data_IF_673054896351
#
_entry.id   IF_673054896351
#
_cell.length_a   1.000
_cell.length_b   1.000
_cell.length_c   1.000
_cell.angle_alpha   90.00
_cell.angle_beta   90.00
_cell.angle_gamma   90.00
#
_symmetry.space_group_name_H-M   'P 1'
#
loop_
_entity.id
_entity.type
_entity.pdbx_description
1 polymer ?
#
# COMPACT_ATOMS: atom_id res chain seq x y z
N UNK A 1 -20.33 -45.64 -42.25
CA UNK A 1 -20.18 -44.48 -41.80
C UNK A 1 -21.41 -44.29 -40.89
N UNK A 2 -21.77 -43.85 -39.85
CA UNK A 2 -23.13 -43.49 -39.54
C UNK A 2 -22.91 -42.18 -39.64
N UNK A 3 -24.02 -41.33 -39.99
CA UNK A 3 -24.00 -39.88 -40.13
C UNK A 3 -24.98 -39.36 -39.24
N UNK A 4 -23.94 -38.66 -38.61
CA UNK A 4 -25.33 -38.37 -37.16
C UNK A 4 -25.58 -36.38 -37.14
N UNK A 5 -26.67 -36.11 -37.61
CA UNK A 5 -26.92 -34.76 -38.24
C UNK A 5 -27.82 -34.16 -37.06
N UNK A 6 -27.25 -32.87 -36.90
CA UNK A 6 -28.20 -32.49 -35.53
C UNK A 6 -28.06 -30.99 -36.20
N UNK A 7 -29.19 -30.38 -36.54
CA UNK A 7 -30.03 -28.82 -36.51
C UNK A 7 -30.09 -27.90 -35.27
N UNK A 8 -29.17 -26.92 -35.16
CA UNK A 8 -29.17 -26.27 -33.86
C UNK A 8 -29.71 -24.95 -34.19
N UNK A 9 -30.83 -24.75 -33.35
CA UNK A 9 -31.16 -23.23 -33.98
C UNK A 9 -30.77 -22.48 -32.52
N UNK A 10 -30.64 -21.08 -33.13
CA UNK A 10 -30.57 -19.93 -31.93
C UNK A 10 -31.30 -20.01 -31.60
N UNK A 11 -31.60 -19.72 -30.27
CA UNK A 11 -32.57 -19.05 -29.22
C UNK A 11 -32.71 -17.68 -28.97
N UNK A 12 -31.48 -17.17 -29.33
CA UNK A 12 -30.95 -15.63 -29.31
C UNK A 12 -31.44 -15.18 -30.66
N UNK A 13 -31.81 -13.32 -30.97
CA UNK A 13 -31.90 -13.00 -32.47
C UNK A 13 -30.75 -12.50 -32.46
N UNK A 14 -29.90 -12.31 -33.68
CA UNK A 14 -28.78 -11.65 -34.50
C UNK A 14 -28.97 -10.44 -33.84
N UNK A 15 -28.06 -9.80 -33.15
CA UNK A 15 -28.10 -8.14 -32.78
C UNK A 15 -26.98 -7.86 -33.24
N UNK A 16 -25.93 -8.12 -33.82
CA UNK A 16 -24.33 -7.54 -34.23
C UNK A 16 -23.80 -8.78 -33.51
N UNK A 17 -23.74 -9.11 -32.69
CA UNK A 17 -22.56 -10.08 -31.85
C UNK A 17 -22.72 -11.51 -32.23
N UNK A 18 -21.64 -12.08 -32.23
CA UNK A 18 -21.38 -13.50 -32.30
C UNK A 18 -22.97 -14.25 -32.28
N UNK A 19 -23.32 -15.28 -32.82
CA UNK A 19 -23.88 -16.45 -32.39
C UNK A 19 -23.51 -17.51 -32.00
N UNK A 20 -23.65 -18.06 -30.67
CA UNK A 20 -22.94 -19.25 -29.85
C UNK A 20 -24.18 -20.27 -30.09
N UNK A 21 -23.60 -21.31 -30.37
CA UNK A 21 -24.13 -22.66 -29.21
C UNK A 21 -23.23 -23.81 -28.94
N UNK A 22 -23.81 -24.31 -27.92
CA UNK A 22 -23.01 -25.23 -27.30
C UNK A 22 -23.67 -26.41 -27.90
N UNK A 23 -22.43 -27.11 -28.43
CA UNK A 23 -22.74 -28.82 -28.88
C UNK A 23 -22.10 -29.29 -27.26
N UNK A 24 -22.93 -30.11 -27.28
CA UNK A 24 -22.79 -31.60 -26.25
C UNK A 24 -21.67 -32.67 -26.20
N UNK A 25 -20.83 -32.39 -25.18
CA UNK A 25 -20.02 -33.83 -25.78
C UNK A 25 -20.61 -34.69 -26.11
N UNK A 26 -21.15 -35.05 -25.76
CA UNK A 26 -22.06 -36.48 -25.65
C UNK A 26 -22.37 -36.81 -27.40
N UNK A 27 -22.56 -35.55 -28.10
CA UNK A 27 -22.56 -35.90 -29.54
C UNK A 27 -21.42 -35.78 -30.38
N UNK A 28 -20.36 -35.50 -29.63
CA UNK A 28 -18.86 -35.12 -30.00
C UNK A 28 -17.77 -36.73 -29.65
N UNK A 29 -18.67 -37.28 -28.85
CA UNK A 29 -18.02 -38.91 -28.79
C UNK A 29 -18.62 -39.60 -29.61
N UNK A 30 -19.76 -39.23 -30.09
CA UNK A 30 -19.96 -40.31 -31.22
C UNK A 30 -19.66 -40.31 -32.48
N UNK A 31 -18.19 -39.53 -33.05
CA UNK A 31 -17.94 -39.43 -34.00
C UNK A 31 -16.26 -40.16 -33.83
N UNK A 32 -15.90 -41.20 -34.19
CA UNK A 32 -14.54 -42.07 -34.14
C UNK A 32 -13.35 -41.19 -34.03
N UNK A 33 -11.91 -41.90 -34.18
CA UNK A 33 -10.76 -41.18 -34.37
C UNK A 33 -10.85 -41.79 -36.11
N UNK A 34 -10.39 -40.44 -36.63
CA UNK A 34 -10.31 -40.11 -37.78
C UNK A 34 -11.40 -39.71 -38.68
N UNK A 35 -12.47 -39.75 -37.75
CA UNK A 35 -13.50 -39.57 -38.46
C UNK A 35 -13.74 -38.19 -38.66
N UNK A 36 -14.56 -37.42 -39.18
CA UNK A 36 -14.58 -36.09 -39.58
C UNK A 36 -16.44 -35.38 -39.24
N UNK A 37 -16.08 -34.11 -38.70
CA UNK A 37 -17.39 -33.47 -37.82
C UNK A 37 -17.50 -32.46 -39.44
N UNK A 38 -18.72 -32.03 -39.54
CA UNK A 38 -19.01 -31.19 -40.96
C UNK A 38 -19.67 -30.00 -40.04
N UNK A 39 -19.41 -29.11 -40.41
CA UNK A 39 -20.70 -27.99 -39.85
C UNK A 39 -20.42 -26.77 -40.85
N UNK A 40 -21.64 -26.54 -41.16
CA UNK A 40 -22.07 -25.61 -42.12
C UNK A 40 -23.47 -25.08 -41.47
N UNK A 41 -23.98 -23.83 -41.48
CA UNK A 41 -25.21 -22.83 -41.16
C UNK A 41 -25.98 -22.62 -42.55
N UNK A 42 -27.27 -22.10 -42.00
CA UNK A 42 -27.67 -21.23 -42.96
C UNK A 42 -28.69 -20.56 -42.33
N UNK A 43 -28.68 -19.10 -42.78
CA UNK A 43 -29.44 -17.73 -42.28
C UNK A 43 -31.22 -17.46 -43.47
N UNK A 44 -31.88 -17.78 -42.51
CA UNK A 44 -33.15 -17.32 -42.54
C UNK A 44 -33.45 -15.87 -42.47
N UNK A 45 -33.43 -15.28 -42.61
CA UNK A 45 -34.61 -13.80 -42.65
C UNK A 45 -35.48 -13.90 -42.73
N UNK A 46 -36.22 -12.38 -41.57
CA UNK A 46 -37.14 -12.27 -41.09
C UNK A 46 -38.68 -12.32 -42.78
N UNK A 47 -38.21 -12.38 -43.71
CA UNK A 47 -39.02 -12.09 -44.52
C UNK A 47 -39.55 -14.11 -45.21
N UNK A 48 -38.95 -14.55 -44.57
CA UNK A 48 -39.11 -16.09 -44.85
C UNK A 48 -37.38 -16.40 -46.64
N UNK A 49 -37.02 -15.70 -46.35
CA UNK A 49 -36.05 -16.16 -47.61
C UNK A 49 -35.07 -16.76 -46.89
N UNK A 50 -34.42 -17.96 -47.22
CA UNK A 50 -33.01 -18.49 -46.75
C UNK A 50 -32.13 -18.42 -47.58
N UNK A 51 -30.96 -17.44 -46.94
CA UNK A 51 -29.79 -17.35 -47.38
C UNK A 51 -28.94 -18.44 -48.36
N UNK A 52 -27.95 -18.77 -48.84
CA UNK A 52 -27.08 -19.21 -49.52
C UNK A 52 -26.42 -20.16 -48.29
N UNK A 53 -26.65 -21.19 -47.96
CA UNK A 53 -25.59 -22.13 -47.22
C UNK A 53 -24.26 -21.41 -46.68
N UNK A 54 -23.63 -21.72 -45.55
CA UNK A 54 -22.31 -21.16 -45.46
C UNK A 54 -21.52 -22.18 -46.31
N UNK A 55 -19.96 -21.92 -46.61
CA UNK A 55 -19.21 -22.82 -47.05
C UNK A 55 -18.98 -24.31 -45.41
N UNK A 56 -19.11 -25.25 -45.66
CA UNK A 56 -18.71 -26.62 -44.96
C UNK A 56 -17.48 -26.36 -44.39
N UNK A 57 -17.46 -26.40 -43.04
CA UNK A 57 -16.08 -26.70 -42.34
C UNK A 57 -15.92 -28.21 -41.62
N UNK A 58 -15.16 -28.71 -42.60
CA UNK A 58 -14.98 -30.01 -41.85
C UNK A 58 -13.75 -30.11 -40.57
N UNK A 59 -13.90 -30.82 -39.62
CA UNK A 59 -12.81 -30.94 -38.68
C UNK A 59 -12.76 -32.44 -39.20
N UNK A 60 -11.28 -33.01 -38.92
CA UNK A 60 -10.71 -34.18 -38.13
C UNK A 60 -10.50 -34.47 -36.94
N UNK A 61 -11.08 -35.21 -36.63
CA UNK A 61 -10.90 -35.87 -35.91
C UNK A 61 -10.16 -36.67 -35.77
N UNK A 62 -8.64 -36.19 -34.99
CA UNK A 62 -7.54 -37.67 -34.53
C UNK A 62 -7.25 -37.75 -32.90
N UNK A 63 -7.25 -39.06 -32.59
CA UNK A 63 -6.76 -39.53 -31.02
C UNK A 63 -5.08 -38.30 -30.91
N UNK A 64 -4.61 -38.71 -32.39
CA UNK A 64 -3.29 -38.12 -32.05
C UNK A 64 -3.01 -36.63 -32.11
N UNK A 65 -2.65 -35.84 -30.21
CA UNK A 65 -2.11 -35.26 -30.12
C UNK A 65 -0.23 -35.20 -30.68
N UNK A 66 0.13 -34.76 -32.00
CA UNK A 66 0.95 -34.51 -31.90
C UNK A 66 2.02 -33.97 -30.61
N UNK A 67 2.35 -34.59 -30.22
CA UNK A 67 3.29 -34.75 -28.55
C UNK A 67 4.80 -34.23 -29.28
N UNK A 68 4.75 -34.72 -30.44
CA UNK A 68 6.02 -34.30 -30.72
C UNK A 68 6.69 -32.43 -31.15
N UNK A 69 5.55 -31.73 -31.39
CA UNK A 69 5.53 -30.53 -32.03
C UNK A 69 4.65 -29.71 -30.99
N UNK A 70 4.42 -30.07 -29.61
CA UNK A 70 3.83 -29.22 -28.78
C UNK A 70 4.57 -27.55 -28.59
N UNK A 71 3.50 -26.47 -29.01
CA UNK A 71 4.25 -25.01 -29.00
C UNK A 71 4.61 -25.29 -27.52
N UNK A 72 5.26 -23.90 -27.60
CA UNK A 72 5.74 -23.21 -26.25
C UNK A 72 4.55 -23.01 -24.92
N UNK A 73 4.79 -23.22 -23.93
CA UNK A 73 3.61 -22.71 -23.26
C UNK A 73 3.21 -21.14 -23.52
N UNK A 74 2.22 -20.82 -22.46
CA UNK A 74 2.01 -19.51 -22.17
C UNK A 74 2.21 -19.09 -21.26
N UNK A 75 2.74 -17.82 -20.95
CA UNK A 75 3.33 -17.54 -20.11
C UNK A 75 2.32 -16.95 -19.36
N UNK A 76 1.90 -16.93 -18.19
CA UNK A 76 1.29 -16.40 -16.95
C UNK A 76 1.93 -15.17 -16.09
N UNK A 77 0.87 -14.08 -16.52
CA UNK A 77 1.56 -13.13 -15.60
C UNK A 77 1.45 -13.10 -13.96
N UNK A 78 1.73 -13.49 -13.47
CA UNK A 78 2.02 -14.16 -12.10
C UNK A 78 3.46 -13.86 -11.26
N UNK A 79 4.57 -13.90 -12.22
CA UNK A 79 5.82 -13.96 -11.77
C UNK A 79 6.23 -15.22 -11.76
N UNK A 80 5.89 -16.42 -12.39
CA UNK A 80 6.31 -18.07 -12.39
C UNK A 80 5.98 -18.55 -11.55
N UNK A 81 5.05 -18.33 -10.46
CA UNK A 81 4.37 -19.10 -8.95
C UNK A 81 3.44 -19.86 -9.92
N UNK A 82 2.85 -21.21 -8.94
CA UNK A 82 1.91 -22.15 -9.57
C UNK A 82 0.89 -21.41 -8.89
N UNK A 83 1.05 -20.79 -7.87
CA UNK A 83 0.01 -20.17 -6.87
C UNK A 83 -1.01 -19.03 -7.77
N UNK A 84 -2.20 -18.69 -7.35
CA UNK A 84 -2.75 -17.91 -8.07
C UNK A 84 -3.77 -17.60 -7.11
N UNK A 85 -3.78 -16.28 -6.30
CA UNK A 85 -4.59 -15.58 -5.68
C UNK A 85 -5.46 -14.53 -6.31
N UNK A 86 -6.72 -14.27 -6.41
CA UNK A 86 -7.84 -13.73 -7.22
C UNK A 86 -7.87 -13.03 -6.47
N UNK A 87 -7.21 -12.65 -5.26
CA UNK A 87 -7.81 -11.00 -4.90
C UNK A 87 -6.22 -10.19 -5.16
N UNK A 88 -5.21 -10.99 -6.08
CA UNK A 88 -4.25 -9.78 -7.04
C UNK A 88 -4.52 -8.98 -7.62
N UNK A 89 -5.46 -9.80 -8.54
CA UNK A 89 -5.70 -9.87 -9.84
C UNK A 89 -6.95 -8.86 -10.17
N UNK A 90 -7.60 -8.01 -9.75
CA UNK A 90 -8.59 -7.04 -9.44
C UNK A 90 -9.23 -6.83 -10.84
N UNK A 91 -8.24 -6.64 -12.20
CA UNK A 91 -8.86 -6.26 -13.23
C UNK A 91 -8.17 -7.75 -13.89
N UNK A 92 -7.90 -8.64 -13.62
CA UNK A 92 -7.71 -10.04 -14.54
C UNK A 92 -6.46 -10.71 -14.47
N UNK A 93 -6.51 -11.85 -14.62
CA UNK A 93 -5.25 -12.30 -14.51
C UNK A 93 -4.39 -12.50 -16.42
N UNK A 94 -3.24 -11.56 -16.34
CA UNK A 94 -2.94 -11.40 -17.92
C UNK A 94 -2.28 -12.77 -18.80
N UNK A 95 -2.68 -13.65 -19.60
CA UNK A 95 -1.85 -14.33 -20.41
C UNK A 95 -1.23 -14.35 -21.34
N UNK A 96 -0.51 -14.45 -21.84
CA UNK A 96 0.69 -13.46 -22.64
C UNK A 96 1.07 -15.21 -23.53
N UNK A 97 0.54 -15.23 -24.95
CA UNK A 97 1.24 -16.01 -26.01
C UNK A 97 2.13 -15.41 -26.70
N UNK A 98 3.39 -15.99 -26.90
CA UNK A 98 4.05 -15.56 -27.95
C UNK A 98 3.66 -15.88 -29.41
N UNK A 99 4.55 -15.55 -30.64
CA UNK A 99 3.92 -16.27 -31.68
C UNK A 99 4.50 -16.98 -31.85
N UNK A 100 3.40 -18.43 -32.59
CA UNK A 100 4.14 -19.66 -33.35
C UNK A 100 3.94 -19.31 -34.57
N UNK A 101 4.83 -20.98 -35.37
CA UNK A 101 5.40 -20.87 -36.41
C UNK A 101 4.66 -20.75 -37.73
N UNK A 102 4.69 -20.08 -38.16
CA UNK A 102 4.14 -19.51 -39.68
C UNK A 102 2.78 -19.23 -39.57
N UNK A 103 2.82 -17.81 -38.39
CA UNK A 103 1.57 -17.43 -38.59
C UNK A 103 0.90 -16.47 -39.39
N UNK A 104 -0.65 -16.91 -40.17
CA UNK A 104 -1.05 -16.20 -40.96
C UNK A 104 -2.20 -15.26 -41.15
N UNK A 105 -2.74 -14.25 -41.65
CA UNK A 105 -4.04 -14.02 -41.49
C UNK A 105 -4.81 -14.47 -41.27
N UNK A 106 -6.00 -14.42 -40.52
CA UNK A 106 -7.44 -15.38 -40.20
C UNK A 106 -7.06 -16.41 -39.88
N UNK A 107 -5.74 -16.79 -39.22
CA UNK A 107 -5.36 -17.92 -38.49
C UNK A 107 -6.41 -18.00 -36.82
N UNK A 108 -6.94 -19.07 -36.37
CA UNK A 108 -7.69 -18.98 -35.15
C UNK A 108 -6.48 -19.08 -33.30
N UNK A 109 -6.58 -18.56 -33.09
CA UNK A 109 -5.96 -18.73 -31.34
C UNK A 109 -7.37 -18.82 -30.76
N UNK A 110 -6.72 -19.63 -29.91
CA UNK A 110 -7.47 -20.02 -28.77
C UNK A 110 -6.89 -20.40 -27.60
N UNK A 111 -7.36 -20.08 -26.32
CA UNK A 111 -6.60 -19.76 -25.32
C UNK A 111 -8.61 -20.97 -24.27
N UNK A 112 -7.56 -21.72 -23.86
CA UNK A 112 -7.92 -22.77 -22.69
C UNK A 112 -7.94 -22.34 -21.24
N UNK A 113 -8.69 -22.56 -20.39
CA UNK A 113 -8.55 -22.24 -18.73
C UNK A 113 -9.65 -23.29 -18.72
N UNK A 114 -8.78 -24.50 -18.17
CA UNK A 114 -9.73 -25.83 -17.68
C UNK A 114 -9.91 -25.77 -16.29
N UNK A 115 -11.02 -25.57 -15.65
CA UNK A 115 -11.76 -25.15 -14.69
C UNK A 115 -11.13 -27.12 -13.82
N UNK A 116 -11.31 -26.91 -12.65
CA UNK A 116 -10.83 -28.38 -11.82
C UNK A 116 -12.23 -29.02 -12.23
N UNK A 117 -13.57 -28.94 -12.46
CA UNK A 117 -14.33 -29.43 -12.89
C UNK A 117 -14.08 -30.28 -14.17
N UNK A 118 -13.52 -30.29 -15.33
CA UNK A 118 -13.12 -30.55 -16.39
C UNK A 118 -13.51 -29.66 -17.31
N UNK A 119 -14.21 -28.67 -17.43
CA UNK A 119 -14.92 -28.10 -18.01
C UNK A 119 -13.78 -26.83 -18.49
N UNK A 120 -13.53 -26.63 -19.83
CA UNK A 120 -12.63 -24.87 -20.48
C UNK A 120 -13.69 -24.38 -20.43
N UNK A 121 -13.23 -23.04 -19.80
CA UNK A 121 -13.55 -21.35 -20.72
C UNK A 121 -12.79 -21.01 -21.55
N UNK A 122 -12.90 -20.49 -22.60
CA UNK A 122 -12.13 -20.39 -23.94
C UNK A 122 -12.43 -19.06 -24.23
N UNK A 123 -11.13 -18.74 -25.15
CA UNK A 123 -10.92 -17.17 -25.39
C UNK A 123 -10.57 -17.44 -26.98
N UNK A 124 -11.40 -17.01 -27.81
CA UNK A 124 -10.66 -16.99 -29.40
C UNK A 124 -10.42 -15.64 -30.00
N UNK A 125 -9.14 -15.50 -30.81
CA UNK A 125 -9.18 -14.27 -30.99
C UNK A 125 -8.51 -14.40 -33.16
N UNK A 126 -9.05 -13.87 -33.76
CA UNK A 126 -8.95 -14.62 -35.01
C UNK A 126 -8.07 -13.54 -35.70
N UNK A 127 -7.10 -13.86 -35.84
CA UNK A 127 -5.38 -12.81 -36.61
C UNK A 127 -6.03 -11.78 -37.59
N UNK A 128 -5.64 -10.76 -38.05
CA UNK A 128 -5.30 -9.76 -38.89
C UNK A 128 -3.81 -9.67 -39.09
N UNK A 129 -3.44 -8.48 -40.06
CA UNK A 129 -2.45 -8.06 -40.57
C UNK A 129 -1.37 -7.38 -39.21
N UNK A 130 -2.75 -6.32 -38.26
CA UNK A 130 -1.82 -5.87 -37.04
C UNK A 130 -1.15 -7.30 -36.00
N UNK A 131 -2.17 -7.81 -36.03
CA UNK A 131 -2.01 -9.47 -35.28
C UNK A 131 -0.45 -9.86 -35.11
N UNK A 132 -0.34 -9.95 -37.19
CA UNK A 132 1.06 -10.23 -37.36
C UNK A 132 2.27 -9.64 -36.98
N UNK A 133 2.08 -8.26 -36.88
CA UNK A 133 2.82 -7.50 -36.69
C UNK A 133 3.21 -7.21 -35.06
N UNK A 134 2.24 -7.18 -34.39
CA UNK A 134 2.53 -7.38 -32.91
C UNK A 134 3.28 -8.78 -32.46
N UNK A 135 2.93 -10.03 -33.13
CA UNK A 135 4.16 -11.32 -32.70
C UNK A 135 3.85 -11.76 -31.09
N UNK A 136 3.30 -11.18 -30.45
CA UNK A 136 2.54 -11.80 -29.41
C UNK A 136 1.14 -11.02 -28.94
N UNK A 137 0.34 -11.85 -27.98
CA UNK A 137 -0.86 -11.48 -27.45
C UNK A 137 -1.02 -11.79 -26.53
N UNK A 138 -1.73 -11.04 -25.78
CA UNK A 138 -2.19 -11.15 -24.12
C UNK A 138 -3.79 -11.36 -24.23
N UNK A 139 -4.17 -12.10 -23.22
CA UNK A 139 -5.41 -12.38 -23.31
C UNK A 139 -5.40 -12.43 -21.50
N UNK A 140 -6.98 -12.19 -21.38
CA UNK A 140 -7.05 -11.64 -19.67
C UNK A 140 -8.46 -13.24 -19.20
N UNK A 141 -7.63 -13.89 -18.28
CA UNK A 141 -8.59 -14.08 -17.12
C UNK A 141 -9.54 -13.46 -15.99
N UNK A 142 -10.65 -13.29 -16.62
CA UNK A 142 -11.62 -12.57 -15.80
C UNK A 142 -11.12 -12.16 -14.48
N UNK A 143 -11.55 -11.81 -13.27
CA UNK A 143 -11.85 -11.79 -12.11
C UNK A 143 -12.72 -13.09 -11.77
N UNK A 144 -13.90 -12.62 -11.93
CA UNK A 144 -14.98 -13.55 -12.01
C UNK A 144 -14.97 -15.16 -12.31
N UNK A 145 -14.32 -15.23 -13.74
CA UNK A 145 -13.64 -16.50 -13.46
C UNK A 145 -12.20 -17.41 -12.64
N UNK A 146 -11.59 -16.96 -12.50
CA UNK A 146 -10.64 -16.66 -11.34
C UNK A 146 -11.63 -17.02 -10.12
N UNK A 147 -12.54 -16.81 -9.82
CA UNK A 147 -12.85 -16.67 -8.38
C UNK A 147 -13.85 -17.82 -8.51
N UNK A 148 -14.24 -18.38 -9.66
CA UNK A 148 -14.97 -19.65 -9.78
C UNK A 148 -13.94 -20.89 -9.83
N UNK A 149 -12.84 -20.40 -10.31
CA UNK A 149 -11.80 -22.08 -10.35
C UNK A 149 -10.89 -22.23 -9.61
N UNK A 150 -11.20 -21.70 -7.93
CA UNK A 150 -10.40 -22.39 -7.12
C UNK A 150 -10.18 -24.31 -6.89
N UNK A 151 -9.03 -23.86 -6.83
CA UNK A 151 -8.37 -25.52 -6.75
C UNK A 151 -7.28 -25.51 -8.09
N UNK A 152 -7.01 -27.10 -8.90
CA UNK A 152 -6.23 -27.17 -9.30
C UNK A 152 -6.93 -26.70 -11.07
N UNK A 153 -6.11 -26.00 -11.94
CA UNK A 153 -6.47 -25.28 -13.44
C UNK A 153 -5.68 -25.92 -14.13
N UNK A 154 -5.34 -25.83 -15.32
CA UNK A 154 -4.68 -25.80 -16.63
C UNK A 154 -5.31 -24.75 -17.19
N UNK A 155 -3.94 -24.12 -17.93
CA UNK A 155 -3.81 -23.07 -19.01
C UNK A 155 -3.13 -23.64 -19.99
N UNK A 156 -3.32 -24.04 -21.26
CA UNK A 156 -2.86 -23.89 -22.82
C UNK A 156 -3.72 -22.96 -23.96
N UNK A 157 -3.15 -22.95 -25.43
CA UNK A 157 -3.64 -22.27 -26.35
C UNK A 157 -3.67 -23.31 -27.45
N UNK A 158 -4.36 -22.89 -28.33
CA UNK A 158 -4.03 -23.94 -29.30
C UNK A 158 -4.28 -22.63 -30.53
N UNK A 159 -3.51 -22.99 -32.20
CA UNK A 159 -4.26 -22.50 -33.09
C UNK A 159 -4.58 -23.34 -34.32
N UNK A 160 -5.50 -22.82 -35.04
CA UNK A 160 -5.88 -23.46 -36.28
C UNK A 160 -6.26 -22.87 -37.09
N UNK A 161 -5.99 -23.53 -38.45
CA UNK A 161 -6.16 -23.04 -40.08
C UNK A 161 -7.02 -24.08 -40.73
N UNK A 162 -7.26 -24.05 -41.80
CA UNK A 162 -7.59 -25.17 -42.48
C UNK A 162 -6.27 -25.54 -42.82
N UNK A 163 -6.49 -27.15 -42.74
CA UNK A 163 -5.31 -28.22 -42.69
C UNK A 163 -4.31 -28.35 -41.94
N UNK A 164 -4.42 -27.50 -40.46
CA UNK A 164 -3.20 -27.33 -40.09
C UNK A 164 -3.50 -26.64 -38.27
N UNK A 165 -3.45 -27.49 -37.60
CA UNK A 165 -3.68 -27.31 -36.05
C UNK A 165 -2.71 -27.09 -34.77
N UNK A 166 -2.02 -27.13 -34.19
CA UNK A 166 -1.00 -27.46 -32.89
C UNK A 166 -2.01 -26.53 -31.46
N UNK A 167 -1.39 -27.22 -30.67
CA UNK A 167 -1.19 -27.06 -29.09
C UNK A 167 -0.33 -26.94 -28.40
N UNK A 168 -0.38 -26.10 -27.48
CA UNK A 168 0.98 -25.57 -26.71
C UNK A 168 1.13 -26.96 -25.54
N UNK A 169 2.22 -26.77 -24.89
CA UNK A 169 2.23 -27.28 -23.61
C UNK A 169 1.30 -26.33 -22.48
N UNK A 170 0.41 -27.50 -21.31
CA UNK A 170 -0.29 -26.91 -20.67
C UNK A 170 0.73 -26.57 -19.06
N UNK A 171 0.51 -24.94 -18.83
CA UNK A 171 0.41 -24.45 -17.39
C UNK A 171 -0.24 -24.94 -16.51
N UNK A 172 -0.02 -26.02 -15.54
CA UNK A 172 -0.87 -26.64 -14.63
C UNK A 172 -0.88 -24.87 -13.03
N UNK A 173 -1.71 -24.75 -12.67
CA UNK A 173 -1.88 -23.70 -11.37
C UNK A 173 -2.89 -24.29 -10.64
N UNK A 174 -2.54 -23.43 -9.15
CA UNK A 174 -3.08 -23.55 -8.33
C UNK A 174 -4.08 -22.42 -7.93
N UNK A 175 -5.74 -22.17 -8.01
CA UNK A 175 -6.01 -21.18 -7.77
C UNK A 175 -6.76 -21.32 -6.43
N UNK A 176 -6.22 -20.65 -5.32
CA UNK A 176 -6.20 -20.32 -4.06
C UNK A 176 -7.10 -19.78 -3.91
N UNK A 177 -8.11 -19.58 -2.86
CA UNK A 177 -8.49 -18.64 -1.85
C UNK A 177 -8.50 -17.08 -1.65
N UNK A 178 -8.59 -15.93 -1.88
CA UNK A 178 -8.18 -14.77 -1.94
C UNK A 178 -8.01 -14.45 -0.30
N UNK A 179 -6.55 -14.17 -0.33
CA UNK A 179 -5.79 -14.11 1.33
C UNK A 179 -7.31 -12.80 1.83
N UNK A 180 -7.48 -13.28 3.05
CA UNK A 180 -8.38 -12.38 4.23
C UNK A 180 -7.47 -11.07 4.69
N UNK A 181 -8.36 -10.17 4.53
CA UNK A 181 -7.40 -8.85 4.91
C UNK A 181 -6.99 -9.17 6.44
N UNK A 182 -5.29 -8.85 6.64
CA UNK A 182 -4.99 -9.24 7.79
C UNK A 182 -5.62 -8.13 8.81
N UNK A 183 -5.24 -8.99 10.35
CA UNK A 183 -5.79 -8.19 11.57
C UNK A 183 -5.26 -6.68 11.77
N UNK A 184 -5.54 -5.91 12.41
CA UNK A 184 -4.88 -4.73 12.85
C UNK A 184 -3.73 -5.22 13.90
N UNK A 185 -2.84 -4.27 13.89
CA UNK A 185 -1.48 -4.38 14.76
C UNK A 185 -1.91 -3.61 16.37
N UNK A 186 -1.08 -4.10 16.96
CA UNK A 186 -1.32 -3.22 18.26
C UNK A 186 0.05 -2.71 18.28
N UNK A 187 -0.23 -1.46 18.93
CA UNK A 187 0.81 -0.68 19.79
C UNK A 187 0.74 -0.62 21.16
N UNK A 188 1.56 -1.25 21.72
CA UNK A 188 2.31 -1.66 22.65
C UNK A 188 1.77 -0.36 23.75
N UNK A 189 1.24 -1.13 25.02
CA UNK A 189 1.23 0.55 25.72
C UNK A 189 -0.04 1.78 25.64
N UNK A 190 -0.90 1.06 24.36
CA UNK A 190 -1.66 2.02 24.03
C UNK A 190 -2.93 1.77 24.56
N UNK A 191 -4.25 2.58 24.57
CA UNK A 191 -5.43 2.38 25.32
C UNK A 191 -6.67 2.52 24.28
N UNK A 192 -7.34 2.18 23.61
CA UNK A 192 -8.41 2.24 23.46
C UNK A 192 -9.83 3.61 23.62
N UNK A 193 -9.56 4.24 22.85
CA UNK A 193 -10.51 5.98 22.96
C UNK A 193 -11.66 5.70 22.37
N UNK A 194 -12.32 5.07 22.10
CA UNK A 194 -14.09 4.30 22.02
C UNK A 194 -14.24 4.48 20.56
N UNK A 195 -13.73 3.88 19.76
CA UNK A 195 -14.09 3.82 18.39
C UNK A 195 -12.90 2.24 18.13
N UNK A 196 -13.34 1.22 17.40
CA UNK A 196 -12.42 -0.35 17.32
C UNK A 196 -11.61 0.44 17.34
N UNK A 197 -10.87 1.02 16.46
CA UNK A 197 -9.88 1.31 15.44
C UNK A 197 -9.18 2.21 16.03
N UNK A 198 -9.24 3.45 17.17
CA UNK A 198 -9.26 4.41 17.56
C UNK A 198 -8.20 3.98 19.17
N UNK A 199 -6.78 4.62 19.23
CA UNK A 199 -5.84 4.13 20.12
C UNK A 199 -5.22 5.56 20.97
N UNK A 200 -5.00 5.94 22.22
CA UNK A 200 -4.01 6.62 22.66
C UNK A 200 -2.79 6.25 23.34
N UNK A 201 -1.97 7.26 23.22
CA UNK A 201 -0.43 6.39 23.86
C UNK A 201 0.03 7.51 24.27
N UNK A 202 0.97 7.45 25.70
CA UNK A 202 1.58 8.98 25.87
C UNK A 202 2.96 8.84 25.47
N UNK A 203 3.36 10.01 24.51
CA UNK A 203 4.56 10.23 24.50
C UNK A 203 5.67 10.20 25.39
N UNK A 204 5.60 10.62 26.49
CA UNK A 204 5.99 10.20 28.02
C UNK A 204 6.47 9.06 28.12
N UNK A 205 5.72 7.81 27.94
CA UNK A 205 5.74 6.25 28.30
C UNK A 205 7.03 5.95 27.43
N UNK A 206 6.84 6.33 25.96
CA UNK A 206 7.87 5.88 24.96
C UNK A 206 8.96 6.64 24.51
N UNK A 207 9.20 7.87 25.64
CA UNK A 207 10.27 8.74 24.56
C UNK A 207 11.33 8.21 25.09
N UNK A 208 12.15 6.65 25.85
CA UNK A 208 13.09 6.34 25.52
C UNK A 208 13.43 5.23 24.44
N UNK A 209 12.50 4.53 24.25
CA UNK A 209 12.57 3.47 23.46
C UNK A 209 11.82 3.45 22.09
N UNK A 210 10.73 3.99 21.87
CA UNK A 210 9.97 4.03 21.00
C UNK A 210 9.05 3.79 21.61
N UNK A 211 7.61 3.22 20.27
CA UNK A 211 6.52 2.36 20.36
C UNK A 211 7.03 0.78 19.81
N UNK A 212 6.14 0.09 20.24
CA UNK A 212 6.10 -0.96 19.72
C UNK A 212 4.93 -2.00 19.14
N UNK A 213 4.97 -2.07 18.00
CA UNK A 213 4.06 -2.45 17.33
C UNK A 213 4.04 -3.90 17.47
N UNK A 214 2.80 -4.78 17.34
CA UNK A 214 2.70 -5.75 17.57
C UNK A 214 1.77 -6.29 16.63
N UNK A 215 2.48 -7.40 15.44
CA UNK A 215 1.62 -7.89 14.58
C UNK A 215 1.20 -9.31 15.34
N UNK A 216 -0.38 -9.29 15.21
CA UNK A 216 -1.58 -10.78 15.61
C UNK A 216 -0.76 -11.83 14.60
N UNK A 217 -0.48 -13.34 15.53
CA UNK A 217 -0.41 -14.16 14.93
C UNK A 217 -1.33 -14.81 13.43
N UNK A 218 -2.47 -14.26 13.73
CA UNK A 218 -3.40 -14.43 12.54
C UNK A 218 -2.90 -13.60 11.53
N UNK A 219 -2.36 -12.85 11.35
CA UNK A 219 -1.25 -12.58 9.85
C UNK A 219 -1.13 -13.42 8.86
N UNK A 220 -0.85 -14.89 9.39
CA UNK A 220 -0.94 -15.95 8.67
C UNK A 220 0.23 -15.69 7.82
N UNK A 221 1.67 -15.09 8.63
CA UNK A 221 2.98 -15.31 7.41
C UNK A 221 3.18 -16.48 6.42
N UNK A 222 3.20 -16.49 5.35
CA UNK A 222 3.65 -17.92 4.81
C UNK A 222 5.23 -17.94 4.36
N UNK A 223 5.82 -18.87 4.22
CA UNK A 223 7.38 -19.05 4.13
C UNK A 223 7.37 -17.89 2.62
N UNK A 224 8.82 -17.12 2.77
CA UNK A 224 9.44 -16.22 1.34
C UNK A 224 8.07 -14.76 1.64
N UNK A 225 7.65 -14.95 2.75
CA UNK A 225 6.88 -12.78 3.02
C UNK A 225 7.84 -12.71 4.33
N UNK A 226 7.76 -11.71 4.24
CA UNK A 226 8.30 -10.65 5.09
C UNK A 226 7.03 -9.56 5.89
N UNK A 227 7.35 -8.91 6.82
CA UNK A 227 6.45 -7.93 7.22
C UNK A 227 7.31 -6.43 7.59
N UNK A 228 6.37 -5.08 6.61
CA UNK A 228 6.73 -4.16 6.79
C UNK A 228 5.51 -3.27 7.88
N UNK A 229 6.20 -2.68 8.90
CA UNK A 229 5.85 -1.60 9.79
C UNK A 229 5.14 -0.11 9.32
N UNK A 230 4.35 0.17 8.73
CA UNK A 230 4.08 1.86 8.33
C UNK A 230 3.57 2.31 9.36
N UNK A 231 3.98 3.46 9.78
CA UNK A 231 3.71 4.26 10.72
C UNK A 231 3.74 5.77 10.19
N UNK A 232 2.64 5.79 9.37
CA UNK A 232 2.36 7.04 9.03
C UNK A 232 1.85 8.08 9.22
N UNK A 233 2.31 8.46 10.12
CA UNK A 233 2.69 9.98 10.96
C UNK A 233 2.93 11.19 10.02
N UNK A 234 3.11 12.32 10.85
CA UNK A 234 3.49 13.59 10.19
C UNK A 234 4.48 13.59 9.12
N UNK A 235 4.31 14.01 7.93
CA UNK A 235 5.26 14.23 6.60
C UNK A 235 6.85 14.90 7.40
N UNK A 236 6.76 15.98 8.57
CA UNK A 236 7.97 15.89 8.87
C UNK A 236 8.56 15.51 10.13
N UNK A 237 8.77 14.44 9.74
CA UNK A 237 9.76 13.70 10.85
C UNK A 237 9.05 13.01 11.95
N UNK A 238 7.83 12.71 11.31
CA UNK A 238 6.60 11.67 12.25
C UNK A 238 6.03 10.38 11.35
N UNK A 239 6.97 10.26 10.26
CA UNK A 239 6.87 9.13 9.79
C UNK A 239 7.71 7.83 9.37
N UNK A 240 8.13 6.62 9.48
CA UNK A 240 8.82 6.14 8.67
C UNK A 240 8.26 4.26 8.47
N UNK A 241 9.21 3.60 8.51
CA UNK A 241 8.52 2.06 7.62
C UNK A 241 9.76 1.38 8.27
N UNK A 242 9.26 0.12 9.40
CA UNK A 242 9.88 -0.49 9.82
C UNK A 242 10.07 -2.07 8.91
N UNK A 243 11.72 -2.41 8.43
CA UNK A 243 11.31 -3.78 8.03
C UNK A 243 12.04 -4.63 8.31
N UNK A 244 12.32 -4.48 9.72
CA UNK A 244 13.34 -5.56 10.88
C UNK A 244 12.42 -5.51 11.93
N UNK A 245 12.08 -7.20 12.06
CA UNK A 245 11.79 -7.07 13.84
C UNK A 245 12.74 -6.77 14.82
N UNK A 246 12.21 -6.19 15.35
CA UNK A 246 13.07 -6.28 17.32
C UNK A 246 13.66 -7.09 17.99
N UNK A 247 14.70 -7.07 18.44
CA UNK A 247 15.14 -8.30 18.96
C UNK A 247 13.92 -9.14 19.98
N UNK A 248 13.02 -8.69 20.68
CA UNK A 248 12.10 -8.73 21.70
C UNK A 248 11.50 -10.14 20.74
N UNK A 249 11.18 -10.56 19.33
CA UNK A 249 10.75 -11.59 18.75
C UNK A 249 10.31 -11.28 16.83
N UNK A 250 10.15 -12.32 16.18
CA UNK A 250 9.51 -11.75 14.76
C UNK A 250 8.43 -10.90 14.46
N UNK A 251 7.65 -10.56 15.74
CA UNK A 251 6.14 -10.24 15.28
C UNK A 251 6.10 -8.74 15.94
N UNK A 252 7.22 -8.20 16.73
CA UNK A 252 7.54 -7.00 17.42
C UNK A 252 8.55 -6.26 16.61
N UNK A 253 7.76 -4.90 15.91
CA UNK A 253 8.84 -4.38 15.52
C UNK A 253 8.56 -2.49 16.42
N UNK A 254 9.99 -2.40 16.77
CA UNK A 254 10.11 -0.94 17.06
C UNK A 254 10.31 0.35 16.15
N UNK A 255 9.49 0.94 16.29
CA UNK A 255 9.35 2.81 16.27
C UNK A 255 9.82 3.53 16.63
N UNK A 256 11.27 3.94 16.52
CA UNK A 256 12.25 4.62 16.97
C UNK A 256 11.52 6.15 17.38
N UNK A 257 12.24 6.42 18.75
CA UNK A 257 11.57 7.43 19.76
C UNK A 257 11.51 8.67 18.89
N UNK A 258 12.21 8.80 17.45
CA UNK A 258 12.69 10.12 17.01
C UNK A 258 11.39 10.27 16.18
N UNK A 259 10.63 9.60 16.03
CA UNK A 259 9.56 9.81 14.91
C UNK A 259 8.21 9.91 15.86
N UNK A 260 8.56 9.72 17.30
CA UNK A 260 7.34 10.37 18.20
C UNK A 260 7.18 12.09 18.27
N UNK A 261 8.02 12.62 18.49
CA UNK A 261 7.30 14.03 19.37
C UNK A 261 6.46 14.97 17.95
N UNK A 262 6.76 14.23 16.34
CA UNK A 262 6.09 15.18 15.29
C UNK A 262 4.53 14.75 15.10
N UNK A 263 4.35 13.18 16.16
CA UNK A 263 2.68 13.05 16.20
C UNK A 263 1.99 13.50 17.27
N UNK A 264 2.88 14.29 17.85
CA UNK A 264 2.07 14.35 19.56
C UNK A 264 1.12 15.77 18.96
N UNK A 265 -0.07 15.41 19.55
CA UNK A 265 -1.46 16.02 19.67
C UNK A 265 -2.24 15.53 20.69
N UNK A 266 -3.24 16.88 20.57
CA UNK A 266 -4.39 16.57 21.94
C UNK A 266 -5.81 16.29 20.98
N UNK A 267 -6.20 16.53 19.96
CA UNK A 267 -7.16 16.23 18.93
C UNK A 267 -7.26 15.07 18.27
N UNK A 268 -8.58 14.56 17.93
CA UNK A 268 -8.49 13.71 16.97
C UNK A 268 -7.78 13.83 15.63
N UNK A 269 -8.18 14.98 15.17
CA UNK A 269 -7.46 15.00 13.78
C UNK A 269 -6.02 15.24 13.53
N UNK A 270 -5.65 14.97 15.05
CA UNK A 270 -3.79 14.58 14.59
C UNK A 270 -3.64 12.93 14.70
N UNK A 271 -4.44 12.24 14.82
CA UNK A 271 -4.86 10.78 14.41
C UNK A 271 -4.18 10.35 13.39
N UNK A 272 -3.28 9.19 13.58
CA UNK A 272 -2.67 8.51 12.10
C UNK A 272 -2.96 7.35 11.73
N UNK A 273 -2.77 6.44 11.00
CA UNK A 273 -2.51 5.21 10.99
C UNK A 273 -1.41 4.55 10.91
N UNK A 274 -1.49 3.25 11.54
CA UNK A 274 -0.23 2.40 12.17
C UNK A 274 -0.93 1.12 11.44
N UNK A 275 0.12 0.34 10.53
CA UNK A 275 -0.96 -0.85 9.89
C UNK A 275 0.78 -1.50 9.48
N UNK A 276 0.35 -2.75 9.17
CA UNK A 276 1.59 -3.68 8.64
C UNK A 276 1.63 -4.31 7.23
N UNK A 277 2.34 -4.64 6.56
CA UNK A 277 2.28 -4.77 5.02
C UNK A 277 2.70 -6.06 5.01
N UNK A 278 2.39 -7.43 4.68
CA UNK A 278 3.28 -7.90 4.37
C UNK A 278 3.16 -8.66 2.69
N UNK A 279 4.65 -9.15 2.57
CA UNK A 279 5.20 -8.79 1.19
C UNK A 279 5.90 -9.84 0.91
N UNK A 280 5.42 -10.50 0.13
CA UNK A 280 6.07 -11.61 -1.27
C UNK A 280 7.32 -11.00 -1.99
N UNK A 281 8.17 -11.95 -1.26
CA UNK A 281 9.46 -11.80 -1.53
C UNK A 281 10.11 -11.58 -2.87
N UNK A 282 9.49 -12.34 -3.58
CA UNK A 282 10.18 -12.84 -5.11
C UNK A 282 9.18 -11.98 -6.22
N UNK A 283 7.56 -12.00 -5.98
CA UNK A 283 7.17 -10.89 -6.72
C UNK A 283 7.22 -9.77 -6.28
N UNK A 284 7.00 -9.50 -5.10
CA UNK A 284 6.69 -7.95 -4.60
C UNK A 284 5.62 -7.76 -3.90
N UNK A 285 4.09 -8.59 -4.61
CA UNK A 285 2.72 -8.74 -3.82
C UNK A 285 3.00 -8.37 -2.68
N UNK A 286 1.88 -7.63 -2.40
CA UNK A 286 1.71 -7.38 -1.43
C UNK A 286 -0.05 -6.95 -0.13
N UNK A 287 -0.18 -7.15 1.29
CA UNK A 287 -1.19 -6.99 1.40
C UNK A 287 -1.35 -6.51 2.99
N UNK A 288 -2.12 -5.08 2.76
CA UNK A 288 -2.29 -4.18 3.92
C UNK A 288 -3.36 -4.85 4.77
N UNK A 289 -2.82 -4.90 6.17
CA UNK A 289 -3.65 -5.17 7.40
C UNK A 289 -4.50 -3.91 7.28
N UNK A 290 -5.39 -4.12 8.18
CA UNK A 290 -6.37 -2.95 8.77
C UNK A 290 -5.96 -2.43 9.64
N UNK A 291 -5.47 -0.72 9.68
CA UNK A 291 -5.21 -0.17 10.41
C UNK A 291 -5.77 0.81 12.02
N UNK A 292 -4.65 1.04 12.66
CA UNK A 292 -4.82 1.27 13.83
C UNK A 292 -4.68 3.03 13.61
N UNK A 293 -5.66 4.23 14.30
CA UNK A 293 -5.25 5.23 14.09
C UNK A 293 -5.26 5.65 15.78
N UNK A 294 -3.42 5.91 15.69
CA UNK A 294 -2.92 6.32 17.19
C UNK A 294 -3.37 7.84 17.20
N UNK A 295 -3.47 8.19 18.56
CA UNK A 295 -2.91 9.41 18.79
C UNK A 295 -1.85 9.55 20.10
N UNK A 296 -0.85 9.97 19.78
CA UNK A 296 0.26 10.89 20.74
C UNK A 296 0.29 11.79 21.28
N UNK A 297 -0.41 11.43 22.77
CA UNK A 297 -0.80 12.24 23.47
C UNK A 297 0.34 13.07 24.11
N UNK A 298 0.75 14.15 24.11
CA UNK A 298 2.04 15.22 24.56
C UNK A 298 2.59 14.97 25.60
N UNK A 299 3.55 15.12 25.52
CA UNK A 299 4.30 15.44 27.30
C UNK A 299 3.95 16.31 27.82
N UNK A 300 3.21 16.15 29.18
CA UNK A 300 3.36 17.80 29.94
C UNK A 300 4.04 18.19 30.13
N UNK A 301 3.83 19.69 30.11
CA UNK A 301 4.83 21.34 29.51
C UNK A 301 5.24 21.24 31.22
N UNK A 302 4.84 21.02 31.89
CA UNK A 302 5.76 20.48 33.22
C UNK A 302 6.89 19.43 33.61
N UNK A 303 6.71 18.68 32.87
CA UNK A 303 8.35 17.69 32.43
C UNK A 303 9.27 18.15 31.55
N UNK A 304 9.29 19.08 30.54
CA UNK A 304 10.23 19.54 29.69
C UNK A 304 10.94 20.67 31.00
N UNK A 305 12.20 20.66 30.46
CA UNK A 305 13.25 21.74 31.16
C UNK A 305 12.82 22.87 31.33
N UNK A 306 12.72 23.67 32.20
CA UNK A 306 12.79 25.25 32.40
C UNK A 306 13.77 25.77 32.20
N UNK A 307 13.22 27.12 31.39
CA UNK A 307 15.23 27.50 31.08
C UNK A 307 14.86 28.48 32.15
N UNK A 308 16.38 28.69 32.44
CA UNK A 308 17.68 29.17 34.03
C UNK A 308 18.04 30.12 33.07
N UNK A 309 18.44 31.64 34.00
CA UNK A 309 18.61 32.56 34.31
C UNK A 309 20.04 32.83 35.70
N UNK A 310 20.95 31.72 35.23
CA UNK A 310 22.30 31.34 36.44
C UNK A 310 22.85 33.01 36.68
N UNK A 311 22.41 34.82 36.29
CA UNK A 311 22.59 35.62 36.71
C UNK A 311 21.67 36.27 37.55
N UNK A 312 20.53 35.59 37.91
CA UNK A 312 19.53 35.84 39.05
C UNK A 312 20.29 35.21 40.46
N UNK A 313 19.52 35.93 41.11
CA UNK A 313 20.11 35.67 42.50
C UNK A 313 18.77 34.58 43.02
N UNK A 314 19.24 34.21 44.29
CA UNK A 314 18.16 33.23 45.03
C UNK A 314 16.61 33.28 44.58
N UNK A 315 16.10 34.69 45.12
CA UNK A 315 14.91 34.99 44.94
C UNK A 315 14.38 35.83 43.60
N UNK A 316 15.35 35.24 42.54
CA UNK A 316 14.97 34.99 40.79
C UNK A 316 14.76 36.55 40.45
N UNK A 317 15.67 37.67 41.38
CA UNK A 317 15.56 39.09 41.16
C UNK A 317 17.09 38.96 39.76
N UNK A 318 16.96 39.62 38.94
CA UNK A 318 17.89 40.19 37.71
C UNK A 318 18.09 41.28 37.99
N UNK A 319 19.32 42.09 37.96
CA UNK A 319 20.05 43.39 38.55
C UNK A 319 20.29 43.61 36.88
N UNK A 320 19.42 44.68 36.23
CA UNK A 320 19.82 45.72 35.11
C UNK A 320 21.06 46.23 35.05
N UNK A 321 22.39 45.13 33.73
CA UNK A 321 23.04 45.07 34.23
C UNK A 321 23.87 45.43 32.39
N UNK A 322 24.63 46.26 32.08
CA UNK A 322 25.26 46.89 30.41
C UNK A 322 25.52 45.19 29.77
N UNK A 323 25.78 44.36 30.82
CA UNK A 323 26.35 42.60 29.98
C UNK A 323 25.12 42.01 29.69
N UNK A 324 23.69 42.45 30.40
CA UNK A 324 22.18 41.87 30.34
C UNK A 324 22.70 40.63 31.32
N UNK A 325 21.74 39.58 31.04
CA UNK A 325 21.42 38.43 32.15
C UNK A 325 21.46 37.18 30.85
N UNK A 326 22.58 36.60 31.48
CA UNK A 326 22.66 34.88 30.44
C UNK A 326 21.38 33.96 30.39
N UNK A 327 20.86 33.72 29.85
CA UNK A 327 19.88 32.34 29.59
C UNK A 327 20.39 31.07 29.51
N UNK A 328 20.26 29.77 29.74
CA UNK A 328 20.65 28.71 29.98
C UNK A 328 19.40 27.52 29.54
N UNK A 329 19.67 26.53 28.68
CA UNK A 329 17.85 26.08 28.63
C UNK A 329 18.99 24.42 28.45
N UNK A 330 18.82 23.49 29.52
CA UNK A 330 19.26 22.31 29.22
C UNK A 330 18.66 21.34 28.26
N UNK A 331 18.97 20.61 27.50
CA UNK A 331 18.91 19.34 26.47
C UNK A 331 17.69 19.29 26.92
N UNK A 332 16.82 19.18 26.12
CA UNK A 332 15.14 18.70 26.66
C UNK A 332 14.64 17.01 26.05
N UNK A 333 13.51 16.85 26.51
CA UNK A 333 13.11 15.53 25.81
C UNK A 333 12.95 15.93 24.48
N UNK A 334 13.35 14.62 23.52
CA UNK A 334 13.20 15.06 21.98
C UNK A 334 13.66 15.97 21.26
N UNK A 335 14.99 16.38 21.89
CA UNK A 335 15.93 17.41 21.37
C UNK A 335 16.39 16.91 20.33
N UNK A 336 16.84 17.69 19.17
CA UNK A 336 17.00 17.05 17.68
C UNK A 336 17.32 18.18 16.66
N UNK A 337 18.66 17.93 16.24
CA UNK A 337 18.93 19.00 15.23
C UNK A 337 17.97 19.38 14.27
N UNK A 338 17.91 20.89 13.96
CA UNK A 338 17.72 21.32 12.90
C UNK A 338 16.01 21.55 13.64
N UNK A 339 15.61 20.61 14.73
CA UNK A 339 14.54 21.41 15.57
C UNK A 339 14.27 23.04 15.66
N UNK A 340 12.71 23.54 15.24
CA UNK A 340 12.88 25.46 15.67
C UNK A 340 12.29 25.30 17.07
N UNK A 341 13.39 26.54 17.28
CA UNK A 341 13.60 26.94 18.84
C UNK A 341 13.36 28.69 18.69
N UNK A 342 12.40 28.66 19.69
CA UNK A 342 11.87 30.44 20.05
C UNK A 342 12.19 30.56 21.63
N UNK A 343 12.94 31.56 21.89
CA UNK A 343 13.00 32.24 23.24
C UNK A 343 12.17 33.30 23.63
N UNK A 344 11.08 33.53 24.24
CA UNK A 344 10.24 34.31 24.73
C UNK A 344 10.23 35.40 26.10
N UNK A 345 10.07 36.51 25.76
CA UNK A 345 9.64 37.53 26.88
C UNK A 345 8.46 38.36 26.91
N UNK A 346 7.48 38.21 28.50
CA UNK A 346 6.65 39.30 28.17
C UNK A 346 6.68 39.86 30.03
N UNK A 347 6.65 40.94 30.03
CA UNK A 347 6.58 41.34 31.55
C UNK A 347 5.88 42.97 31.10
N UNK A 348 5.74 44.14 32.17
CA UNK A 348 5.34 44.98 32.22
C UNK A 348 6.52 46.32 31.47
N UNK A 349 6.51 47.04 30.45
CA UNK A 349 7.16 48.55 30.10
C UNK A 349 6.82 49.45 31.07
N UNK A 350 7.12 50.22 29.86
CA UNK A 350 6.85 51.73 30.64
C UNK A 350 5.08 52.54 30.29
N UNK A 351 4.94 53.14 31.23
CA UNK A 351 3.11 53.77 31.54
C UNK A 351 2.51 52.42 31.76
N UNK A 352 2.89 51.09 32.11
CA UNK A 352 2.37 49.96 32.73
C UNK A 352 1.09 49.53 31.48
N UNK A 353 2.60 49.16 30.40
CA UNK A 353 1.73 48.93 28.90
C UNK A 353 2.25 46.68 29.12
N UNK A 354 1.86 45.89 28.73
CA UNK A 354 2.29 44.58 28.41
C UNK A 354 3.28 44.92 27.05
N UNK A 355 4.44 44.31 27.36
CA UNK A 355 5.67 44.00 26.30
C UNK A 355 6.04 42.69 26.26
N UNK A 356 6.11 42.63 25.21
CA UNK A 356 6.34 41.15 24.44
C UNK A 356 7.31 40.76 23.38
N UNK A 357 8.14 40.34 23.46
CA UNK A 357 9.40 40.27 23.05
C UNK A 357 9.96 38.87 22.33
N UNK A 358 10.91 38.70 21.17
CA UNK A 358 11.50 37.24 20.76
C UNK A 358 12.56 37.43 20.73
N UNK A 359 13.43 36.47 22.06
CA UNK A 359 15.21 36.89 21.66
C UNK A 359 15.38 35.99 20.71
N UNK A 360 14.88 35.12 20.90
CA UNK A 360 15.28 33.90 19.54
C UNK A 360 13.86 33.41 18.94
N UNK A 361 14.43 33.90 17.57
CA UNK A 361 12.73 33.38 16.48
C UNK A 361 13.08 32.15 15.57
N UNK A 362 12.35 31.19 16.17
CA UNK A 362 12.12 30.16 15.17
C UNK A 362 13.59 29.95 14.32
N UNK A 363 15.23 29.74 15.60
CA UNK A 363 16.42 29.24 15.32
C UNK A 363 16.42 27.66 15.57
N UNK A 364 17.04 27.12 14.17
CA UNK A 364 17.23 25.71 14.23
C UNK A 364 17.92 25.63 15.16
N UNK A 365 18.23 24.50 15.88
CA UNK A 365 18.82 24.07 16.77
C UNK A 365 20.01 23.37 16.20
N UNK A 366 21.70 23.18 16.62
CA UNK A 366 22.64 22.68 16.62
C UNK A 366 23.03 21.83 16.64
N UNK A 367 23.94 20.66 16.31
CA UNK A 367 24.19 19.41 17.00
C UNK A 367 25.37 19.16 17.89
N UNK A 368 26.03 20.75 18.59
CA UNK A 368 26.19 21.08 19.76
C UNK A 368 25.23 21.36 20.72
N UNK A 369 24.81 21.78 20.46
CA UNK A 369 22.90 22.49 21.08
C UNK A 369 22.00 21.05 22.15
N UNK A 370 22.16 19.83 20.97
CA UNK A 370 22.08 18.62 21.33
C UNK A 370 22.03 18.09 22.24
N UNK A 371 23.59 18.34 22.81
CA UNK A 371 24.21 18.18 23.70
C UNK A 371 24.53 18.45 24.91
N UNK A 372 24.95 20.09 24.84
CA UNK A 372 24.56 20.69 25.64
C UNK A 372 23.98 21.88 26.29
N UNK A 373 22.52 22.14 25.16
CA UNK A 373 21.72 22.76 25.61
C UNK A 373 21.77 24.08 24.53
N UNK A 374 20.85 24.76 25.30
CA UNK A 374 21.09 26.12 24.44
C UNK A 374 21.25 27.27 25.57
N UNK A 375 22.30 28.19 24.96
CA UNK A 375 22.55 29.49 26.05
C UNK A 375 22.28 30.52 25.04
N UNK A 376 21.89 31.50 25.49
CA UNK A 376 21.03 32.63 25.10
C UNK A 376 21.63 33.73 26.35
N UNK A 377 21.10 35.03 25.41
CA UNK A 377 21.12 36.10 26.18
C UNK A 377 19.90 37.11 26.28
N UNK A 378 19.72 37.43 27.47
CA UNK A 378 19.01 38.69 27.56
C UNK A 378 19.78 40.16 27.61
N UNK A 379 19.26 40.62 26.51
CA UNK A 379 20.45 41.88 26.18
C UNK A 379 20.05 42.87 27.14
N UNK A 380 20.89 43.98 27.40
CA UNK A 380 20.09 45.17 28.29
C UNK A 380 19.32 45.86 27.74
N UNK A 381 18.97 45.99 26.01
CA UNK A 381 18.29 46.74 25.42
C UNK A 381 16.62 45.87 25.25
N UNK A 382 16.54 44.81 25.41
CA UNK A 382 15.41 43.96 25.88
C UNK A 382 15.22 44.29 27.54
N UNK A 383 16.43 44.35 27.92
CA UNK A 383 15.22 44.36 29.53
C UNK A 383 14.90 46.28 30.00
N UNK A 384 16.03 46.99 29.04
CA UNK A 384 15.58 48.11 29.72
C UNK A 384 14.09 48.54 28.56
N UNK A 385 13.55 48.14 28.15
CA UNK A 385 11.87 47.98 27.62
C UNK A 385 10.68 47.57 28.83
N UNK A 386 11.26 46.96 29.72
CA UNK A 386 10.44 46.56 31.17
C UNK A 386 11.07 47.51 32.36
N UNK A 387 9.80 47.64 32.89
CA UNK A 387 9.80 48.55 33.91
C UNK A 387 10.41 48.22 35.30
N UNK A 388 11.38 48.75 36.30
CA UNK A 388 11.89 48.23 37.43
C UNK A 388 11.07 47.87 38.50
N UNK A 389 11.59 47.05 39.17
CA UNK A 389 10.86 46.03 40.20
C UNK A 389 9.31 45.71 39.81
N UNK A 390 9.33 45.18 38.29
CA UNK A 390 8.33 44.29 37.98
C UNK A 390 8.96 42.87 37.92
N UNK A 391 7.94 42.10 38.11
CA UNK A 391 7.89 40.73 37.26
C UNK A 391 8.12 40.62 35.80
N UNK A 392 8.75 39.34 35.50
CA UNK A 392 8.83 39.11 33.77
C UNK A 392 8.67 37.84 33.25
N UNK A 393 8.28 37.52 32.73
CA UNK A 393 8.21 35.66 32.22
C UNK A 393 9.37 35.82 30.97
N UNK A 394 10.28 34.63 31.05
CA UNK A 394 10.91 34.28 29.78
C UNK A 394 10.77 32.63 29.52
N UNK A 395 10.25 32.23 28.80
CA UNK A 395 9.99 30.43 28.37
C UNK A 395 10.40 30.30 27.18
N UNK A 396 10.76 29.16 26.92
CA UNK A 396 11.20 28.61 25.69
C UNK A 396 9.75 27.65 24.77
N UNK A 397 9.97 27.93 23.65
CA UNK A 397 8.96 27.33 23.12
C UNK A 397 9.24 25.95 21.60
N UNK A 398 9.02 25.25 21.25
CA UNK A 398 9.83 24.14 20.53
C UNK A 398 8.79 24.05 19.41
N UNK A 399 9.48 23.69 17.94
CA UNK A 399 8.44 22.99 17.20
C UNK A 399 8.90 21.66 16.60
N UNK A 400 7.85 20.68 16.88
CA UNK A 400 8.45 19.11 16.41
C UNK A 400 8.35 18.31 14.93
N UNK A 401 7.21 19.11 14.50
CA UNK A 401 6.37 18.99 13.20
C UNK A 401 6.68 20.15 12.25
N UNK A 402 7.28 21.34 12.76
CA UNK A 402 7.95 22.24 11.72
C UNK A 402 6.38 23.80 12.09
N UNK A 403 5.29 22.59 12.56
CA UNK A 403 4.16 23.90 12.77
C UNK A 403 3.45 24.23 13.46
N UNK A 404 3.26 23.58 14.55
CA UNK A 404 3.03 23.57 16.42
C UNK A 404 4.15 23.43 17.21
N UNK A 405 3.57 24.83 18.18
CA UNK A 405 4.57 24.96 18.99
C UNK A 405 4.01 24.00 20.26
N UNK A 406 5.30 23.93 21.20
CA UNK A 406 4.94 23.43 22.31
C UNK A 406 5.34 24.43 23.29
N UNK A 407 5.04 25.33 24.40
CA UNK A 407 6.12 25.71 25.48
C UNK A 407 6.07 24.77 26.64
N UNK A 408 7.57 25.88 26.98
CA UNK A 408 8.03 25.01 28.05
C UNK A 408 8.04 25.58 29.30
N UNK A 409 8.06 25.18 30.68
CA UNK A 409 7.59 26.08 31.79
C UNK A 409 8.53 27.15 31.78
N UNK A 410 7.62 28.29 32.46
CA UNK A 410 8.72 29.27 32.41
C UNK A 410 9.11 29.98 33.58
N UNK A 411 10.03 31.04 33.07
CA UNK A 411 10.54 31.26 34.51
C UNK A 411 10.14 32.80 34.70
N UNK A 412 9.67 32.64 35.97
CA UNK A 412 9.35 34.20 36.62
C UNK A 412 10.68 34.86 37.23
N UNK A 413 10.89 36.24 36.81
CA UNK A 413 12.11 37.01 37.21
C UNK A 413 11.16 38.22 37.29
N UNK A 414 12.25 38.82 38.64
CA UNK A 414 11.90 40.05 39.01
C UNK A 414 13.21 41.07 38.39
N UNK A 415 12.67 42.21 37.55
CA UNK A 415 13.74 43.19 37.25
C UNK A 415 13.99 44.01 38.40
N UNK A 416 15.45 44.31 38.83
CA UNK A 416 16.19 45.25 39.54
C UNK A 416 17.29 46.38 38.73
N UNK A 417 17.03 47.73 39.75
CA UNK A 417 18.19 48.28 39.07
C UNK A 417 19.23 48.67 39.56
#
# INVERSE_FOLDING_TARGET
MSKLEKSLRPEQKFNGEPLEWLIPKSDLNAVDVDGRLEMSYTVKLKDGRELTPSRTQTFLISDAVDTGTLLPAPEVGNGGGSEIDPGNYPDGLPIIIDGYPQPAVGDYLLLAWVLPSGEASVQVIRLDESSLVAGRFSLLIEPALLLASLGAVQVFYQYAREGASLTSHAVPLDVTAPRAVPPMPTVRDSTNAGAADEYNINAWDIRRNGAYVLIPSEADLRPDEHVEVHWQGDPNGGRTIIQYPDAEGPLVFNVPAEFVPANMGVTPSKRFEVFYRIVETNTGLHWDSKAVKLLVLPVDETRYERIDCPDANADEELVLVPAGGRLKLEPWLFIKKDQLLSIHLSGIGAGSVPVTEVLRDQVPVTELQVKEGVDDLLTHELLSKLQPDQKFLVWASVSFDGVQWTDFPKLDLTLKV
#
